data_IF_689175861791
#
_entry.id   IF_689175861791
#
_cell.length_a   1.000
_cell.length_b   1.000
_cell.length_c   1.000
_cell.angle_alpha   90.00
_cell.angle_beta   90.00
_cell.angle_gamma   90.00
#
_symmetry.space_group_name_H-M   'P 1'
#
loop_
_entity.id
_entity.type
_entity.pdbx_description
1 polymer ?
#
# COMPACT_ATOMS: atom_id res chain seq x y z
N UNK A 1 -2.74 16.56 12.29
CA UNK A 1 -2.17 17.34 13.05
C UNK A 1 -0.88 18.43 12.32
N UNK A 2 -0.66 19.18 12.75
CA UNK A 2 0.23 20.46 11.75
C UNK A 2 0.65 21.14 12.46
N UNK A 3 2.02 22.07 12.46
CA UNK A 3 2.90 22.49 13.54
C UNK A 3 1.97 23.68 13.87
N UNK A 4 0.94 24.43 13.32
CA UNK A 4 0.45 26.05 13.22
C UNK A 4 -0.80 25.37 14.44
N UNK A 5 -1.22 24.20 14.71
CA UNK A 5 -1.78 23.81 15.52
C UNK A 5 -1.17 23.38 16.86
N UNK A 6 -0.07 22.86 16.40
CA UNK A 6 0.80 22.39 17.37
C UNK A 6 1.44 23.88 18.74
N UNK A 7 1.73 24.89 17.71
CA UNK A 7 2.75 26.11 18.28
C UNK A 7 1.59 26.93 18.88
N UNK A 8 0.00 26.94 18.19
CA UNK A 8 -1.06 28.08 18.71
C UNK A 8 -2.02 27.52 19.42
N UNK A 9 -2.45 26.20 19.53
CA UNK A 9 -3.40 26.23 20.17
C UNK A 9 -3.25 25.82 21.47
N UNK A 10 -4.15 25.23 22.31
CA UNK A 10 -4.70 24.93 23.74
C UNK A 10 -5.48 24.32 23.78
N UNK A 11 -5.70 23.36 24.66
CA UNK A 11 -6.38 22.19 25.17
C UNK A 11 -7.44 22.41 26.20
N UNK A 12 -8.84 22.18 26.25
CA UNK A 12 -9.81 22.58 26.67
C UNK A 12 -9.38 23.48 27.93
N UNK A 13 -8.39 22.14 28.88
CA UNK A 13 -8.21 22.37 29.86
C UNK A 13 -7.34 23.86 30.57
N UNK A 14 -7.07 24.62 29.40
CA UNK A 14 -5.73 25.54 29.39
C UNK A 14 -3.93 24.93 28.77
N UNK A 15 -3.83 23.68 28.70
CA UNK A 15 -2.66 23.03 28.11
C UNK A 15 -2.35 23.55 26.64
N UNK A 16 -0.98 24.01 27.34
CA UNK A 16 -0.59 24.40 25.35
C UNK A 16 -0.43 23.04 24.55
N UNK A 17 -0.59 22.38 23.20
CA UNK A 17 -0.76 21.76 22.68
C UNK A 17 1.28 21.39 22.21
N UNK A 18 1.66 21.98 22.37
CA UNK A 18 3.31 22.28 22.18
C UNK A 18 3.83 21.47 23.22
N UNK A 19 3.15 21.34 24.38
CA UNK A 19 3.80 21.08 25.87
C UNK A 19 3.98 19.53 26.10
N UNK A 20 2.55 19.24 25.59
CA UNK A 20 1.46 17.74 26.04
C UNK A 20 2.65 16.97 25.02
N UNK A 21 2.70 17.59 23.77
CA UNK A 21 3.42 17.34 22.81
C UNK A 21 5.19 16.61 23.06
N UNK A 22 5.89 17.83 23.58
CA UNK A 22 7.49 17.26 24.05
C UNK A 22 7.24 16.40 24.72
N UNK A 23 6.53 16.35 26.24
CA UNK A 23 6.29 15.78 27.25
C UNK A 23 6.05 14.24 26.29
N UNK A 24 5.43 13.44 25.75
CA UNK A 24 5.03 12.49 24.84
C UNK A 24 6.37 12.12 23.86
N UNK A 25 7.20 13.33 23.28
CA UNK A 25 8.10 12.77 22.41
C UNK A 25 9.52 12.70 23.37
N UNK A 26 9.69 13.50 23.75
CA UNK A 26 10.83 12.94 24.96
C UNK A 26 10.77 11.56 25.92
N UNK A 27 9.13 11.05 26.18
CA UNK A 27 9.10 9.27 26.49
C UNK A 27 9.77 8.67 25.71
N UNK A 28 9.21 8.80 24.48
CA UNK A 28 9.74 7.93 23.22
C UNK A 28 10.73 8.24 22.32
N UNK A 29 11.49 8.97 22.37
CA UNK A 29 12.58 9.60 22.30
C UNK A 29 13.71 10.49 22.89
N UNK A 30 14.36 9.60 24.07
CA UNK A 30 15.18 10.50 25.40
C UNK A 30 15.90 11.60 24.53
N UNK A 31 16.49 12.48 24.84
CA UNK A 31 17.05 13.50 24.89
C UNK A 31 17.13 14.81 24.81
N UNK A 32 17.61 15.68 24.35
CA UNK A 32 17.85 17.47 24.90
C UNK A 32 16.73 17.51 23.57
N UNK A 33 15.69 18.07 23.85
CA UNK A 33 14.65 18.95 23.15
C UNK A 33 14.52 20.44 23.31
N UNK A 34 14.62 21.04 22.16
CA UNK A 34 15.06 22.62 21.75
C UNK A 34 13.53 23.34 21.04
N UNK A 35 12.23 23.59 22.21
CA UNK A 35 11.06 24.23 21.66
C UNK A 35 11.09 25.33 21.02
N UNK A 36 12.33 26.22 21.20
CA UNK A 36 12.31 27.40 20.59
C UNK A 36 12.70 27.37 19.08
N UNK A 37 13.45 26.24 18.58
CA UNK A 37 13.86 26.06 16.95
C UNK A 37 12.52 25.55 16.27
N UNK A 38 11.98 26.08 15.62
CA UNK A 38 11.05 25.92 14.42
C UNK A 38 11.20 24.82 13.25
N UNK A 39 12.74 24.73 12.98
CA UNK A 39 13.24 23.31 12.56
C UNK A 39 13.42 22.03 13.33
N UNK A 40 14.17 22.01 14.27
CA UNK A 40 13.51 21.46 15.23
C UNK A 40 12.47 21.03 15.41
N UNK A 41 11.47 22.11 15.48
CA UNK A 41 9.72 21.33 16.11
C UNK A 41 8.96 20.05 14.80
N UNK A 42 9.79 21.11 13.39
CA UNK A 42 9.18 20.31 12.66
C UNK A 42 9.69 18.70 12.27
N UNK A 43 11.46 18.90 12.98
CA UNK A 43 11.64 17.46 12.82
C UNK A 43 11.43 16.27 13.94
N UNK A 44 11.11 17.16 14.88
CA UNK A 44 10.55 16.54 16.20
C UNK A 44 8.63 15.58 15.94
N UNK A 45 8.42 16.10 14.87
CA UNK A 45 6.83 15.84 14.82
C UNK A 45 7.14 14.82 13.40
N UNK A 46 7.90 15.47 12.42
CA UNK A 46 8.23 14.40 11.35
C UNK A 46 8.94 13.01 12.11
N UNK A 47 9.69 12.93 12.95
CA UNK A 47 10.28 11.91 13.27
C UNK A 47 9.19 11.09 14.48
N UNK A 48 8.22 11.68 15.25
CA UNK A 48 7.23 11.01 16.02
C UNK A 48 6.18 10.33 14.79
N UNK A 49 5.89 11.72 14.19
CA UNK A 49 5.01 10.50 12.70
C UNK A 49 5.56 9.16 11.93
N UNK A 50 7.06 9.61 11.69
CA UNK A 50 7.53 8.18 11.32
C UNK A 50 7.57 7.58 12.16
N UNK A 51 7.63 7.39 13.32
CA UNK A 51 7.79 6.23 14.48
C UNK A 51 5.74 5.40 14.91
N UNK A 52 4.79 6.08 14.52
CA UNK A 52 3.51 5.54 14.46
C UNK A 52 3.45 5.44 13.03
N UNK A 53 3.81 5.48 12.16
CA UNK A 53 3.92 5.23 10.82
C UNK A 53 4.54 3.47 10.52
N UNK A 54 5.37 3.85 11.40
CA UNK A 54 5.77 2.09 11.33
C UNK A 54 5.51 1.16 12.52
N UNK A 55 4.38 1.88 13.18
CA UNK A 55 3.72 0.98 13.93
C UNK A 55 2.29 0.80 13.78
N UNK A 56 1.87 1.19 12.73
CA UNK A 56 1.12 1.08 12.24
C UNK A 56 0.54 -0.26 11.41
N UNK A 57 0.06 -1.39 11.73
CA UNK A 57 0.05 -2.59 10.73
C UNK A 57 -0.58 -2.51 9.58
N UNK A 58 0.52 -2.51 8.45
CA UNK A 58 -0.11 -2.14 6.78
C UNK A 58 -0.24 -3.64 6.72
N UNK A 59 -0.59 -4.40 6.93
CA UNK A 59 -0.87 -6.26 7.24
C UNK A 59 -2.57 -5.83 6.31
N UNK A 60 -2.26 -6.33 5.59
CA UNK A 60 -4.07 -6.48 4.69
C UNK A 60 -4.68 -7.70 4.84
N UNK A 61 -4.29 -8.64 6.04
CA UNK A 61 -4.87 -9.55 6.52
C UNK A 61 -5.29 -9.27 7.47
N UNK A 62 -6.98 -9.62 7.72
CA UNK A 62 -7.75 -9.34 9.16
C UNK A 62 -8.15 -10.82 9.26
N UNK A 63 -7.79 -10.92 11.12
CA UNK A 63 -8.64 -11.96 11.51
C UNK A 63 -10.43 -11.35 11.73
N UNK A 64 -11.03 -12.87 11.67
CA UNK A 64 -12.25 -12.44 12.56
C UNK A 64 -12.25 -12.39 13.89
N UNK A 65 -13.43 -11.60 14.27
CA UNK A 65 -13.21 -11.32 16.00
C UNK A 65 -13.15 -12.46 16.85
N UNK A 66 -13.53 -13.91 16.01
CA UNK A 66 -14.17 -14.94 16.92
C UNK A 66 -12.53 -15.52 16.95
N UNK A 67 -11.62 -15.05 16.25
CA UNK A 67 -10.09 -15.71 16.30
C UNK A 67 -9.08 -14.78 16.80
N UNK A 68 -9.90 -13.54 17.98
CA UNK A 68 -8.48 -13.28 18.40
C UNK A 68 -7.52 -13.43 19.40
N UNK A 69 -6.30 -13.53 19.46
CA UNK A 69 -5.58 -14.18 20.49
C UNK A 69 -5.59 -15.48 20.20
N UNK A 70 -5.20 -16.26 19.24
CA UNK A 70 -4.91 -17.30 18.48
C UNK A 70 -3.05 -17.58 18.71
N UNK A 71 -3.01 -18.72 19.28
CA UNK A 71 -1.47 -19.08 19.10
C UNK A 71 -1.06 -19.25 17.42
N UNK A 72 0.31 -18.62 17.14
CA UNK A 72 0.73 -18.64 15.91
C UNK A 72 0.84 -19.96 15.22
N UNK A 73 1.45 -20.53 16.26
CA UNK A 73 1.89 -22.12 16.08
C UNK A 73 1.39 -22.94 17.53
N UNK A 74 1.08 -24.20 17.36
CA UNK A 74 1.20 -25.52 18.77
C UNK A 74 1.95 -24.61 19.42
N UNK A 75 1.76 -24.29 20.63
CA UNK A 75 2.61 -23.79 21.87
C UNK A 75 3.19 -22.71 21.58
N UNK A 76 3.28 -21.76 20.82
CA UNK A 76 3.60 -20.64 20.91
C UNK A 76 2.92 -19.61 22.57
N UNK A 77 4.11 -19.04 22.47
CA UNK A 77 3.56 -17.97 23.09
C UNK A 77 3.17 -16.93 22.43
N UNK A 78 3.18 -16.67 21.31
CA UNK A 78 3.00 -15.33 20.71
C UNK A 78 1.13 -15.59 19.98
N UNK A 79 0.55 -15.20 20.78
CA UNK A 79 -0.41 -14.98 20.67
C UNK A 79 -0.96 -13.68 19.37
N UNK A 80 -1.68 -14.02 18.04
CA UNK A 80 -2.16 -13.32 17.11
C UNK A 80 -3.48 -12.73 17.19
N UNK A 81 -3.40 -11.29 17.25
CA UNK A 81 -4.75 -10.51 17.26
C UNK A 81 -4.44 -9.48 15.99
N UNK A 82 -5.73 -8.75 15.69
CA UNK A 82 -5.79 -7.87 14.23
C UNK A 82 -4.55 -6.60 14.97
N UNK A 83 -4.17 -6.23 16.50
CA UNK A 83 -3.55 -5.15 16.26
C UNK A 83 -1.95 -5.81 16.31
N UNK A 84 -1.59 -6.96 16.05
CA UNK A 84 -0.04 -7.21 15.85
C UNK A 84 0.24 -8.42 14.88
N UNK A 85 -0.62 -8.13 14.06
CA UNK A 85 -0.89 -9.26 12.65
C UNK A 85 0.15 -8.89 11.59
N UNK A 86 1.46 -9.60 11.68
CA UNK A 86 2.14 -9.19 10.22
C UNK A 86 1.62 -10.12 9.25
N UNK A 87 1.80 -9.59 8.40
CA UNK A 87 2.05 -10.37 6.85
C UNK A 87 2.72 -11.85 6.99
N UNK A 88 3.93 -11.80 7.83
CA UNK A 88 4.51 -13.14 8.02
C UNK A 88 3.94 -13.94 9.05
N UNK A 89 2.90 -13.01 10.07
CA UNK A 89 2.52 -14.24 11.09
C UNK A 89 0.75 -15.01 10.09
N UNK A 90 0.46 -13.87 9.52
CA UNK A 90 -1.00 -14.34 8.42
C UNK A 90 -0.44 -15.31 7.24
N UNK A 91 0.79 -15.83 6.92
CA UNK A 91 1.21 -16.46 6.33
C UNK A 91 1.30 -17.60 6.72
N UNK A 92 2.01 -17.87 8.50
CA UNK A 92 2.04 -18.91 9.08
C UNK A 92 0.37 -19.61 9.18
N UNK A 93 -0.03 -18.35 10.04
CA UNK A 93 -1.63 -19.15 10.05
C UNK A 93 -2.32 -19.46 8.89
N UNK A 94 -1.85 -19.34 7.68
CA UNK A 94 -2.65 -19.74 6.60
C UNK A 94 -1.68 -21.50 5.68
N UNK A 95 -0.36 -21.38 6.39
CA UNK A 95 -0.12 -22.52 6.15
C UNK A 95 -0.43 -23.64 7.32
N UNK A 96 -1.23 -23.75 8.16
CA UNK A 96 -1.80 -24.55 9.18
C UNK A 96 -3.34 -25.01 8.65
N UNK A 97 -3.25 -26.20 9.04
CA UNK A 97 -4.66 -27.07 8.98
C UNK A 97 -6.07 -25.74 9.06
N UNK A 98 -7.13 -25.83 7.58
CA UNK A 98 -8.03 -24.84 7.59
C UNK A 98 -7.50 -23.33 7.87
N UNK A 99 -6.40 -22.84 7.74
CA UNK A 99 -5.85 -21.80 8.24
C UNK A 99 -6.84 -20.67 7.69
N UNK A 100 -7.42 -20.65 6.54
CA UNK A 100 -8.06 -19.93 5.78
C UNK A 100 -9.32 -19.32 6.57
N UNK A 101 -10.30 -20.28 7.38
CA UNK A 101 -10.98 -20.08 8.66
C UNK A 101 -10.61 -18.54 9.38
N UNK A 102 -9.58 -18.46 9.71
CA UNK A 102 -9.64 -17.73 10.52
C UNK A 102 -9.27 -15.90 9.96
N UNK A 103 -9.01 -16.13 9.22
CA UNK A 103 -9.38 -14.79 8.38
C UNK A 103 -10.69 -14.32 7.75
N UNK A 104 -10.78 -12.86 8.20
CA UNK A 104 -11.77 -12.01 7.50
C UNK A 104 -11.87 -11.20 6.28
N UNK A 105 -10.96 -10.95 5.91
CA UNK A 105 -10.13 -10.34 4.62
C UNK A 105 -9.09 -10.77 4.48
N UNK A 106 -8.61 -11.28 2.81
CA UNK A 106 -7.62 -12.00 2.78
C UNK A 106 -6.94 -10.96 1.32
N UNK A 107 -5.88 -10.10 1.50
CA UNK A 107 -5.60 -9.73 0.20
C UNK A 107 -5.90 -10.02 -1.49
N UNK A 108 -6.08 -9.72 -2.09
CA UNK A 108 -6.20 -9.71 -3.61
C UNK A 108 -4.85 -10.54 -3.87
N UNK A 109 -5.33 -11.86 -4.59
CA UNK A 109 -4.21 -12.50 -4.91
C UNK A 109 -3.24 -11.89 -5.90
N UNK A 110 -1.93 -11.34 -5.83
CA UNK A 110 -1.13 -10.74 -6.20
C UNK A 110 -0.93 -12.06 -7.67
N UNK A 111 -1.16 -12.27 -8.80
CA UNK A 111 -1.07 -12.63 -10.19
C UNK A 111 0.43 -12.41 -10.33
N UNK A 112 1.29 -13.38 -10.09
CA UNK A 112 2.93 -12.71 -10.54
C UNK A 112 2.87 -12.89 -12.06
N UNK A 113 3.64 -11.26 -12.43
CA UNK A 113 3.61 -10.64 -13.27
C UNK A 113 3.41 -11.05 -14.47
N UNK A 114 4.63 -12.72 -14.28
CA UNK A 114 4.81 -13.35 -15.28
C UNK A 114 3.72 -14.11 -16.46
N UNK A 115 2.39 -13.60 -16.22
CA UNK A 115 1.04 -14.25 -16.35
C UNK A 115 0.82 -13.14 -17.51
N UNK A 116 0.67 -12.43 -16.65
CA UNK A 116 0.09 -10.67 -18.27
C UNK A 116 1.50 -10.40 -19.22
N UNK A 117 2.05 -10.92 -19.16
CA UNK A 117 3.13 -10.67 -19.72
C UNK A 117 2.97 -11.30 -21.15
N UNK A 118 2.58 -12.70 -20.81
CA UNK A 118 2.51 -13.68 -21.71
C UNK A 118 1.22 -14.01 -22.50
N UNK A 119 0.16 -13.48 -22.02
CA UNK A 119 -1.57 -12.90 -22.26
C UNK A 119 -1.24 -11.79 -23.28
N UNK A 120 -0.26 -10.52 -23.01
CA UNK A 120 -0.08 -9.68 -23.77
C UNK A 120 0.80 -9.81 -25.31
N UNK A 121 2.08 -10.71 -25.42
CA UNK A 121 2.32 -11.46 -26.04
C UNK A 121 1.53 -12.45 -27.09
N UNK A 122 0.96 -13.25 -26.60
CA UNK A 122 -0.41 -13.83 -27.52
C UNK A 122 -0.71 -12.67 -28.12
N UNK A 123 -1.74 -11.64 -27.74
CA UNK A 123 -2.42 -10.97 -28.33
C UNK A 123 -1.71 -10.09 -29.54
N UNK A 124 -0.36 -9.61 -29.01
CA UNK A 124 0.35 -8.77 -30.71
C UNK A 124 0.73 -9.73 -31.43
N UNK A 125 1.14 -11.16 -31.11
CA UNK A 125 1.42 -12.21 -32.18
C UNK A 125 -0.08 -12.54 -33.36
N UNK A 126 -1.07 -12.48 -32.68
CA UNK A 126 -2.43 -13.37 -33.35
C UNK A 126 -2.36 -11.57 -34.66
N UNK A 127 -2.53 -10.58 -34.25
CA UNK A 127 -2.49 -9.58 -34.72
C UNK A 127 -1.46 -8.85 -35.93
N UNK A 128 -0.09 -9.84 -35.99
CA UNK A 128 0.85 -9.39 -36.91
C UNK A 128 0.90 -10.69 -38.21
N UNK A 129 -0.23 -11.73 -37.40
CA UNK A 129 -0.29 -13.05 -38.50
C UNK A 129 -1.41 -12.48 -39.80
N UNK A 130 -2.46 -11.87 -38.87
CA UNK A 130 -3.56 -11.38 -40.12
C UNK A 130 -3.03 -10.42 -41.11
N UNK A 131 -1.75 -9.72 -41.47
CA UNK A 131 -1.62 -8.53 -42.03
C UNK A 131 -0.93 -9.07 -43.56
N UNK A 132 -0.63 -11.00 -43.12
CA UNK A 132 0.29 -11.50 -44.93
C UNK A 132 0.00 -12.64 -45.45
N UNK A 133 -1.14 -12.36 -46.05
CA UNK A 133 -1.33 -13.72 -47.35
C UNK A 133 -2.57 -12.35 -48.15
N UNK A 134 -2.47 -12.13 -49.42
CA UNK A 134 -1.97 -12.93 -50.61
C UNK A 134 -1.98 -11.47 -51.52
N UNK A 135 -0.68 -12.11 -52.61
CA UNK A 135 -0.62 -10.87 -53.56
C UNK A 135 -1.40 -10.94 -55.08
N UNK A 136 -1.28 -10.33 -55.85
CA UNK A 136 -1.69 -10.57 -57.11
C UNK A 136 -2.49 -9.24 -57.65
N UNK A 137 -2.74 -8.36 -58.46
CA UNK A 137 -2.06 -7.67 -59.83
C UNK A 137 -2.86 -7.69 -60.98
N UNK A 138 -2.73 -6.78 -62.03
CA UNK A 138 -3.48 -6.18 -63.27
C UNK A 138 -4.57 -5.24 -63.09
N UNK A 139 -4.57 -3.88 -63.67
CA UNK A 139 -3.49 -3.37 -64.79
C UNK A 139 -3.76 -2.09 -65.02
N UNK A 140 -3.28 -0.82 -66.15
CA UNK A 140 -3.76 0.06 -65.98
C UNK A 140 -4.19 0.12 -67.19
N UNK A 141 -4.65 1.39 -68.01
CA UNK A 141 -4.75 2.86 -68.06
C UNK A 141 -6.66 3.46 -67.87
N UNK A 142 -7.47 4.68 -68.33
CA UNK A 142 -6.91 5.52 -69.22
C UNK A 142 -7.39 6.65 -69.09
N UNK A 143 -6.73 7.64 -69.70
CA UNK A 143 -7.43 9.56 -69.83
C UNK A 143 -8.64 9.79 -70.51
N UNK A 144 -8.99 10.10 -69.88
CA UNK A 144 -10.07 11.48 -71.00
C UNK A 144 -10.55 12.75 -69.82
N UNK A 145 -9.96 14.17 -70.77
CA UNK A 145 -10.54 14.77 -70.63
C UNK A 145 -11.72 15.15 -70.82
N UNK A 146 -12.54 16.10 -69.64
CA UNK A 146 -12.97 17.02 -70.65
C UNK A 146 -13.73 18.30 -70.06
N UNK A 147 -13.73 19.56 -69.31
CA UNK A 147 -14.89 20.45 -68.64
C UNK A 147 -16.27 20.67 -70.05
N UNK A 148 -17.25 20.28 -68.80
CA UNK A 148 -18.25 21.82 -69.19
C UNK A 148 -18.72 21.98 -67.93
N UNK A 149 -19.42 23.46 -68.00
CA UNK A 149 -19.41 24.80 -67.99
C UNK A 149 -19.68 26.00 -67.69
#
# INVERSE_FOLDING_TARGET
MDISTLTRSVTDEGVRYLELFLKEFTTLFPGPVNPSCPTCLHAYLTAYKQHYNTMQNTCTYRLHAKYENIPLEFGSPILVNNTNITTAYAKQLLQQPNGQRFFAQLPPKEEPLSEKIKTLKKVVRKSAKAKKKDPENVSPPDISNTTPA
#
